data_IF_791988963657
#
_entry.id   IF_791988963657
#
_cell.length_a   1.000
_cell.length_b   1.000
_cell.length_c   1.000
_cell.angle_alpha   90.00
_cell.angle_beta   90.00
_cell.angle_gamma   90.00
#
_symmetry.space_group_name_H-M   'P 1'
#
loop_
_entity.id
_entity.type
_entity.pdbx_description
1 polymer ?
#
# COMPACT_ATOMS: atom_id res chain seq x y z
N UNK A 1 -17.46 6.71 -7.23
CA UNK A 1 -16.37 7.26 -7.78
C UNK A 1 -14.97 7.69 -7.07
N UNK A 2 -15.07 8.25 -5.84
CA UNK A 2 -13.97 8.22 -4.65
C UNK A 2 -13.40 6.62 -4.48
N UNK A 3 -14.52 5.49 -4.24
CA UNK A 3 -13.88 4.05 -4.08
C UNK A 3 -13.42 3.69 -4.94
N UNK A 4 -13.60 3.76 -6.11
CA UNK A 4 -13.00 3.26 -7.81
C UNK A 4 -11.54 3.89 -7.68
N UNK A 5 -11.39 4.85 -7.48
CA UNK A 5 -10.12 5.94 -7.47
C UNK A 5 -9.38 4.93 -6.61
N UNK A 6 -9.60 5.07 -5.36
CA UNK A 6 -8.68 4.25 -4.02
C UNK A 6 -8.02 3.18 -4.27
N UNK A 7 -9.27 1.92 -5.15
CA UNK A 7 -9.19 0.73 -5.40
C UNK A 7 -8.07 0.60 -6.84
N UNK A 8 -8.36 1.34 -7.85
CA UNK A 8 -7.15 1.74 -8.73
C UNK A 8 -5.58 1.99 -8.50
N UNK A 9 -5.41 3.26 -7.33
CA UNK A 9 -4.33 3.26 -6.96
C UNK A 9 -3.41 2.50 -6.17
N UNK A 10 -4.69 1.02 -5.26
CA UNK A 10 -4.19 0.11 -4.79
C UNK A 10 -3.65 -0.73 -5.49
N UNK A 11 -4.27 -1.08 -6.37
CA UNK A 11 -3.81 -2.13 -7.69
C UNK A 11 -2.36 -1.82 -9.00
N UNK A 12 -1.93 -0.48 -8.57
CA UNK A 12 -0.77 0.37 -9.20
C UNK A 12 0.23 0.04 -8.29
N UNK A 13 -0.04 0.81 -6.73
CA UNK A 13 0.90 0.34 -5.65
C UNK A 13 0.70 -1.06 -5.23
N UNK A 14 0.77 -2.02 -5.71
CA UNK A 14 0.92 -3.47 -5.52
C UNK A 14 1.98 -3.82 -6.80
N UNK A 15 1.32 -3.31 -8.21
CA UNK A 15 2.43 -3.79 -9.46
C UNK A 15 3.48 -2.82 -9.05
N UNK A 16 3.55 -2.09 -8.56
CA UNK A 16 5.07 -1.16 -8.24
C UNK A 16 5.52 -1.63 -7.38
N UNK A 17 4.98 -2.40 -6.42
CA UNK A 17 5.80 -2.75 -4.93
C UNK A 17 6.53 -3.90 -5.41
N UNK A 18 5.45 -4.82 -6.64
CA UNK A 18 6.26 -6.15 -7.00
C UNK A 18 7.40 -5.24 -8.39
N UNK A 19 7.79 -4.78 -8.75
CA UNK A 19 8.34 -4.32 -9.76
C UNK A 19 9.59 -3.69 -8.76
N UNK A 20 9.63 -3.34 -7.68
CA UNK A 20 10.48 -2.43 -6.74
C UNK A 20 10.97 -3.94 -6.10
N UNK A 21 10.67 -5.28 -5.79
CA UNK A 21 10.74 -6.33 -5.39
C UNK A 21 11.91 -7.08 -5.85
N UNK A 22 11.31 -7.43 -7.31
CA UNK A 22 11.92 -8.02 -8.26
C UNK A 22 13.10 -7.31 -9.15
N UNK A 23 13.14 -6.04 -9.52
CA UNK A 23 13.75 -5.18 -10.46
C UNK A 23 15.33 -5.24 -9.80
N UNK A 24 15.67 -4.15 -8.88
CA UNK A 24 16.40 -4.29 -8.08
C UNK A 24 17.55 -5.02 -7.75
N UNK A 25 16.79 -6.36 -6.96
CA UNK A 25 17.29 -7.37 -6.71
C UNK A 25 17.91 -7.91 -7.60
N UNK A 26 17.70 -8.33 -9.09
CA UNK A 26 17.96 -8.55 -10.25
C UNK A 26 18.59 -7.83 -10.60
N UNK A 27 18.57 -6.83 -10.74
CA UNK A 27 20.17 -5.88 -11.05
C UNK A 27 20.76 -5.95 -10.12
N UNK A 28 20.91 -6.15 -8.55
CA UNK A 28 21.83 -6.64 -8.05
C UNK A 28 22.46 -8.12 -8.24
N UNK A 29 22.08 -8.92 -8.68
CA UNK A 29 22.46 -9.99 -8.95
C UNK A 29 23.49 -9.93 -10.17
N UNK A 30 22.97 -9.12 -11.34
CA UNK A 30 23.79 -9.25 -13.17
C UNK A 30 24.60 -7.97 -12.29
N UNK A 31 24.98 -7.30 -11.39
CA UNK A 31 25.37 -6.18 -11.37
C UNK A 31 25.32 -5.11 -12.15
N UNK A 32 23.60 -4.95 -13.31
CA UNK A 32 23.06 -3.76 -13.80
C UNK A 32 22.60 -3.03 -13.02
N UNK A 33 23.68 -1.87 -13.28
CA UNK A 33 23.17 -0.40 -12.70
C UNK A 33 22.03 0.24 -12.95
N UNK A 34 21.48 0.02 -14.39
CA UNK A 34 19.97 0.58 -14.68
C UNK A 34 18.67 0.19 -13.71
N UNK A 35 18.72 -1.60 -13.62
CA UNK A 35 18.15 -1.59 -12.77
C UNK A 35 18.14 -1.31 -11.25
N UNK A 36 19.59 -1.14 -11.13
CA UNK A 36 19.53 -0.69 -9.65
C UNK A 36 19.22 0.67 -9.41
N UNK A 37 19.43 1.59 -10.32
CA UNK A 37 19.37 2.89 -10.16
C UNK A 37 17.79 3.28 -9.93
N UNK A 38 16.48 1.69 -10.50
CA UNK A 38 15.36 2.05 -10.36
C UNK A 38 14.25 2.15 -9.29
N UNK A 39 15.50 1.55 -8.50
CA UNK A 39 14.88 1.05 -6.56
C UNK A 39 14.18 2.65 -6.05
N UNK A 40 15.09 3.66 -5.77
CA UNK A 40 14.49 4.79 -5.50
C UNK A 40 13.67 5.39 -5.99
N UNK A 41 13.04 5.40 -6.88
CA UNK A 41 12.13 6.04 -8.35
C UNK A 41 10.77 4.98 -7.58
N UNK A 42 10.79 4.16 -7.81
CA UNK A 42 9.75 2.46 -7.58
C UNK A 42 9.72 2.93 -6.31
N UNK A 43 10.11 3.22 -5.09
CA UNK A 43 10.41 3.14 -3.78
C UNK A 43 8.95 4.71 -3.49
N UNK A 44 9.36 5.58 -4.08
CA UNK A 44 8.83 6.87 -4.08
C UNK A 44 7.41 6.83 -4.91
N UNK A 45 7.27 5.75 -5.68
CA UNK A 45 5.90 5.73 -6.64
C UNK A 45 5.31 4.75 -5.90
N UNK A 46 5.87 3.89 -5.33
CA UNK A 46 4.59 3.30 -4.25
C UNK A 46 4.43 3.70 -3.12
N UNK A 47 5.34 4.68 -2.46
CA UNK A 47 4.62 5.56 -1.68
C UNK A 47 3.33 6.73 -1.67
N UNK A 48 3.54 7.61 -3.37
CA UNK A 48 2.70 7.75 -3.42
C UNK A 48 1.13 7.38 -3.85
N UNK A 49 1.45 6.54 -4.34
CA UNK A 49 -0.08 5.92 -4.51
C UNK A 49 -0.98 5.33 -3.56
N UNK A 50 0.27 5.01 -2.50
CA UNK A 50 -0.28 4.19 -1.18
C UNK A 50 -0.65 5.44 -0.54
N UNK A 51 -0.29 6.07 -0.56
CA UNK A 51 -0.96 7.82 0.55
C UNK A 51 -2.33 7.83 -0.28
N UNK A 52 -2.08 8.38 -1.38
CA UNK A 52 -3.31 9.20 -2.16
C UNK A 52 -4.24 7.61 -1.80
N UNK A 53 -4.12 6.51 -2.04
CA UNK A 53 -5.35 5.72 -1.56
C UNK A 53 -5.59 5.47 -0.07
N UNK A 54 -4.45 5.77 0.84
CA UNK A 54 -4.71 6.21 2.21
C UNK A 54 -5.65 7.34 2.74
N UNK A 55 -5.48 8.56 1.61
CA UNK A 55 -6.21 10.07 1.63
C UNK A 55 -7.48 9.89 1.43
N UNK A 56 -8.00 9.01 0.15
CA UNK A 56 -8.98 8.50 0.23
C UNK A 56 -9.69 7.99 0.44
N UNK A 57 -9.65 6.83 1.34
CA UNK A 57 -10.18 5.94 1.90
C UNK A 57 -10.10 7.35 3.51
N UNK A 58 -9.79 8.17 4.49
CA UNK A 58 -10.15 8.97 5.01
C UNK A 58 -10.82 9.94 4.71
N UNK A 59 -10.94 10.46 3.45
CA UNK A 59 -12.05 11.73 3.24
C UNK A 59 -13.19 10.63 3.13
N UNK A 60 -13.27 8.95 2.65
CA UNK A 60 -14.76 8.53 2.54
C UNK A 60 -15.23 8.20 3.80
N UNK A 61 -14.42 8.07 5.15
CA UNK A 61 -14.50 7.65 6.39
C UNK A 61 -15.80 9.48 6.40
N UNK A 62 -14.97 10.57 6.65
CA UNK A 62 -15.23 11.78 6.52
C UNK A 62 -16.53 12.39 6.56
N UNK A 63 -16.54 11.83 5.03
CA UNK A 63 -18.02 12.12 4.12
C UNK A 63 -19.06 11.00 4.68
N UNK A 64 -18.76 10.07 5.17
CA UNK A 64 -19.80 8.71 5.65
C UNK A 64 -19.86 7.95 4.20
N UNK A 65 -18.74 7.76 3.32
CA UNK A 65 -19.70 7.22 2.08
C UNK A 65 -19.20 5.75 2.23
N UNK A 66 -21.15 5.44 2.42
CA UNK A 66 -21.56 3.78 3.14
C UNK A 66 -21.67 3.07 1.65
N UNK A 67 -21.07 3.46 0.81
CA UNK A 67 -20.80 2.63 -0.74
C UNK A 67 -19.22 2.00 0.04
N UNK A 68 -18.34 2.20 0.95
CA UNK A 68 -17.36 1.65 0.99
C UNK A 68 -17.93 0.60 2.04
N UNK A 69 -17.47 -0.70 2.00
CA UNK A 69 -17.88 -1.67 2.68
C UNK A 69 -17.08 -1.05 4.04
N UNK A 70 -15.65 -0.92 4.42
CA UNK A 70 -15.29 -0.88 5.79
C UNK A 70 -16.20 0.53 6.07
N UNK A 71 -16.19 1.44 5.79
CA UNK A 71 -16.70 2.49 6.45
C UNK A 71 -18.55 2.49 6.90
N UNK A 72 -18.99 1.52 5.74
CA UNK A 72 -20.11 0.99 6.04
C UNK A 72 -20.39 0.17 7.59
N UNK A 73 -19.22 -0.82 7.65
CA UNK A 73 -18.90 -1.69 9.10
C UNK A 73 -18.10 -0.74 10.50
N UNK A 74 -17.72 0.66 9.91
CA UNK A 74 -16.82 1.12 11.18
C UNK A 74 -17.25 2.57 11.12
N UNK A 75 -18.18 2.95 10.76
CA UNK A 75 -18.64 4.19 11.22
C UNK A 75 -20.10 4.60 11.06
N UNK A 76 -20.36 5.60 11.78
CA UNK A 76 -21.87 6.03 11.90
C UNK A 76 -22.02 7.46 11.58
N UNK A 77 -23.00 8.25 11.04
CA UNK A 77 -22.97 9.41 11.07
C UNK A 77 -23.23 10.27 12.24
N UNK A 78 -23.11 9.78 13.67
CA UNK A 78 -23.45 10.54 15.04
C UNK A 78 -22.04 10.30 15.41
N UNK A 79 -21.11 9.68 14.69
CA UNK A 79 -19.93 9.76 15.50
C UNK A 79 -19.21 11.15 15.69
N UNK A 80 -18.28 11.62 16.50
CA UNK A 80 -17.47 12.54 16.24
C UNK A 80 -16.22 12.29 15.13
N UNK A 81 -15.82 13.69 14.23
CA UNK A 81 -15.08 13.17 13.19
C UNK A 81 -13.57 12.50 13.89
N UNK A 82 -13.00 12.52 15.35
CA UNK A 82 -11.79 11.94 15.46
C UNK A 82 -12.19 10.65 15.80
N UNK A 83 -13.01 10.40 16.23
CA UNK A 83 -13.40 8.76 16.21
C UNK A 83 -13.74 7.94 15.07
N UNK A 84 -14.32 8.60 13.79
CA UNK A 84 -14.55 8.18 12.33
C UNK A 84 -12.93 8.12 12.01
N UNK A 85 -12.16 9.23 12.51
CA UNK A 85 -10.37 9.06 11.45
C UNK A 85 -9.62 7.62 12.22
N UNK A 86 -9.71 7.92 13.44
CA UNK A 86 -9.41 6.50 14.32
C UNK A 86 -9.79 5.18 14.33
N UNK A 87 -11.28 5.60 13.52
CA UNK A 87 -11.79 4.24 12.93
C UNK A 87 -11.24 3.45 11.74
N UNK A 88 -10.55 4.38 10.97
CA UNK A 88 -9.58 4.18 9.63
C UNK A 88 -8.97 3.01 9.41
N UNK A 89 -8.43 2.94 10.54
CA UNK A 89 -6.95 1.88 10.70
C UNK A 89 -7.28 1.16 11.75
N UNK A 90 -8.27 1.30 12.99
CA UNK A 90 -8.63 0.30 13.81
C UNK A 90 -9.17 -0.90 14.00
N UNK A 91 -9.25 -0.91 12.46
CA UNK A 91 -10.42 -2.83 11.67
C UNK A 91 -8.82 -2.83 10.81
N UNK A 92 -9.36 -4.43 10.95
CA UNK A 92 -8.05 -5.43 10.60
C UNK A 92 -7.34 -4.83 8.99
N UNK A 93 -8.69 -4.39 8.40
CA UNK A 93 -7.98 -3.98 6.55
C UNK A 93 -7.28 -2.61 6.44
N UNK A 94 -7.98 -1.87 7.17
CA UNK A 94 -7.03 -0.04 7.60
C UNK A 94 -6.15 -0.41 8.38
N UNK A 95 -5.78 -1.23 8.91
CA UNK A 95 -3.90 -1.44 9.62
C UNK A 95 -3.37 -2.10 8.91
N UNK A 96 -3.37 -2.38 8.04
CA UNK A 96 -2.63 -3.32 6.93
C UNK A 96 -2.41 -2.07 6.07
N UNK A 97 -3.61 -1.42 5.79
CA UNK A 97 -3.12 -0.63 4.70
C UNK A 97 -2.52 0.62 5.83
N UNK A 98 -2.15 0.95 6.60
CA UNK A 98 -1.54 1.86 7.79
C UNK A 98 -0.35 1.17 7.49
N UNK A 99 -0.12 0.02 8.32
CA UNK A 99 1.27 -0.53 8.27
C UNK A 99 2.35 -0.38 6.59
N UNK A 100 1.51 -0.12 5.48
CA UNK A 100 2.09 -0.37 3.78
C UNK A 100 2.50 0.93 4.02
N UNK A 101 1.69 2.36 4.33
CA UNK A 101 1.89 3.47 4.37
C UNK A 101 3.47 3.75 5.03
N UNK A 102 3.08 3.69 6.23
CA UNK A 102 4.78 3.43 7.22
C UNK A 102 5.98 3.11 6.47
N UNK A 103 5.73 1.56 5.93
CA UNK A 103 6.51 1.19 5.29
C UNK A 103 7.37 1.61 4.03
N UNK A 104 6.11 2.43 3.46
CA UNK A 104 6.42 3.03 1.77
C UNK A 104 7.20 4.62 2.61
N UNK A 105 6.72 5.07 3.55
CA UNK A 105 7.55 6.30 3.95
C UNK A 105 9.10 6.45 4.31
N UNK A 106 8.89 4.88 4.95
CA UNK A 106 10.46 4.42 5.16
C UNK A 106 11.06 4.32 4.00
N UNK A 107 10.44 3.43 2.56
CA UNK A 107 11.38 3.20 1.39
C UNK A 107 11.46 4.63 1.00
N UNK A 108 10.72 5.12 1.31
CA UNK A 108 10.97 6.71 0.55
C UNK A 108 11.88 7.80 1.55
N UNK A 109 12.38 7.28 2.23
CA UNK A 109 13.03 8.09 3.37
C UNK A 109 14.70 7.41 3.07
N UNK A 110 14.49 6.11 2.94
CA UNK A 110 15.98 5.52 2.36
C UNK A 110 16.59 5.53 1.19
N UNK A 111 15.51 6.19 0.12
CA UNK A 111 15.43 6.64 -1.29
C UNK A 111 16.07 7.70 -1.21
N UNK A 112 15.86 8.57 -0.26
CA UNK A 112 16.33 10.08 -0.16
C UNK A 112 17.33 10.29 0.43
N UNK A 113 17.22 9.94 1.71
CA UNK A 113 18.53 9.69 2.14
C UNK A 113 19.64 8.98 2.36
N UNK A 114 20.15 8.27 1.46
CA UNK A 114 21.08 6.95 1.04
C UNK A 114 22.32 7.29 0.42
N UNK A 115 21.79 8.68 -0.08
CA UNK A 115 23.42 9.33 -1.37
C UNK A 115 24.92 8.74 -0.74
N UNK A 116 25.04 8.85 0.48
CA UNK A 116 26.76 7.60 0.58
C UNK A 116 26.93 6.29 0.56
N UNK A 117 25.90 5.76 0.48
CA UNK A 117 25.76 4.28 0.26
C UNK A 117 26.23 3.52 -0.85
N UNK A 118 26.40 2.45 -1.17
CA UNK A 118 27.17 1.94 -2.12
C UNK A 118 25.74 1.18 -2.73
N UNK A 119 25.40 1.51 -4.27
CA UNK A 119 24.16 1.01 -5.00
C UNK A 119 23.82 -0.61 -4.46
N UNK A 120 24.55 -1.28 -4.17
CA UNK A 120 24.24 -2.29 -4.30
C UNK A 120 23.35 -2.65 -2.90
N UNK A 121 23.85 -1.74 -1.87
CA UNK A 121 23.18 -1.91 -0.29
C UNK A 121 21.92 -1.02 -0.70
N UNK A 122 21.75 -0.23 -1.45
CA UNK A 122 20.09 0.81 -1.30
C UNK A 122 19.24 -0.38 -2.31
N UNK A 123 20.20 -0.88 -3.26
CA UNK A 123 18.91 -1.56 -4.34
C UNK A 123 18.68 -3.17 -3.60
N UNK A 124 19.31 -3.74 -2.95
CA UNK A 124 18.96 -4.75 -2.16
C UNK A 124 17.95 -4.53 -0.68
N UNK A 125 18.04 -3.63 -0.34
CA UNK A 125 17.48 -2.79 0.89
C UNK A 125 15.90 -2.58 0.47
N UNK A 126 15.78 -1.53 -0.78
CA UNK A 126 14.82 -1.50 -0.89
C UNK A 126 13.94 -2.47 -1.78
N UNK A 127 14.32 -3.31 -1.96
CA UNK A 127 14.13 -4.57 -2.59
C UNK A 127 13.30 -5.87 -1.92
N UNK A 128 13.81 -5.85 -0.51
CA UNK A 128 13.57 -6.32 0.84
C UNK A 128 12.41 -6.11 1.11
N UNK A 129 12.35 -4.28 1.53
CA UNK A 129 11.14 -3.80 2.00
C UNK A 129 9.78 -3.77 0.87
N UNK A 130 10.16 -3.64 -0.37
CA UNK A 130 9.49 -4.31 -1.45
C UNK A 130 9.09 -5.32 -0.97
N UNK A 131 9.13 -6.60 -0.88
CA UNK A 131 9.31 -8.09 -0.83
C UNK A 131 8.33 -7.87 0.88
N UNK A 132 8.49 -7.01 1.37
CA UNK A 132 7.63 -6.91 2.75
C UNK A 132 6.12 -6.43 2.69
N UNK A 133 6.45 -5.51 1.80
CA UNK A 133 5.32 -4.76 1.41
C UNK A 133 4.52 -5.59 0.65
N UNK A 134 5.05 -6.68 -0.49
CA UNK A 134 4.01 -7.46 -1.45
C UNK A 134 3.34 -8.73 -0.45
N UNK A 135 4.24 -8.83 0.49
CA UNK A 135 3.53 -9.77 2.07
C UNK A 135 2.35 -9.43 2.77
N UNK A 136 2.96 -8.08 2.95
CA UNK A 136 1.11 -7.35 3.32
C UNK A 136 0.39 -7.26 1.93
N UNK A 137 0.07 -7.43 0.97
CA UNK A 137 -0.60 -7.15 0.22
C UNK A 137 -1.83 -8.73 -0.18
N UNK A 138 -0.17 -9.69 -0.15
CA UNK A 138 -1.09 -11.21 -0.03
C UNK A 138 -1.25 -11.43 0.85
N UNK A 139 -1.31 -10.71 2.37
CA UNK A 139 -1.87 -11.40 3.51
C UNK A 139 -3.26 -10.77 3.35
N UNK A 140 -3.44 -9.43 2.74
CA UNK A 140 -4.62 -8.50 2.70
C UNK A 140 -5.63 -9.34 1.61
N UNK A 141 -5.36 -10.52 0.31
CA UNK A 141 -5.65 -11.16 -0.36
C UNK A 141 -6.15 -12.59 0.02
N UNK A 142 -5.07 -12.87 1.43
CA UNK A 142 -5.40 -14.70 1.78
C UNK A 142 -7.23 -14.56 2.00
N UNK A 143 -7.57 -16.07 1.67
CA UNK A 143 -9.05 -15.93 2.09
C UNK A 143 -9.20 -16.84 3.30
N UNK A 144 -10.18 -16.14 4.14
CA UNK A 144 -10.07 -16.52 5.27
C UNK A 144 -10.73 -17.85 5.50
N UNK A 145 -11.16 -18.08 3.99
CA UNK A 145 -11.90 -19.61 3.87
C UNK A 145 -11.84 -20.13 2.27
N UNK A 146 -11.88 -21.27 2.13
CA UNK A 146 -11.16 -22.26 1.12
C UNK A 146 -11.31 -22.12 -0.39
N UNK A 147 -12.93 -21.71 0.14
CA UNK A 147 -14.09 -21.55 -0.98
C UNK A 147 -14.26 -20.17 -1.76
N UNK A 148 -14.05 -18.87 -1.27
CA UNK A 148 -14.07 -17.73 -1.73
C UNK A 148 -13.10 -17.27 -2.59
N UNK A 149 -13.23 -17.30 -4.15
CA UNK A 149 -12.27 -16.51 -5.01
C UNK A 149 -11.32 -15.73 -4.97
N UNK A 150 -10.56 -15.81 -6.11
CA UNK A 150 -9.53 -14.71 -6.43
C UNK A 150 -9.81 -13.34 -6.17
N UNK A 151 -9.19 -12.49 -5.30
CA UNK A 151 -8.68 -10.96 -4.92
C UNK A 151 -8.49 -9.90 -5.81
N UNK A 152 -9.25 -8.98 -5.98
CA UNK A 152 -8.65 -7.72 -6.48
C UNK A 152 -7.77 -6.82 -5.07
N UNK A 153 -9.06 -6.38 -4.42
CA UNK A 153 -8.98 -5.32 -3.31
C UNK A 153 -10.12 -5.35 -2.32
N UNK A 154 -10.54 -5.77 -1.08
CA UNK A 154 -11.90 -6.14 -0.72
C UNK A 154 -12.52 -4.75 0.00
N UNK A 155 -11.70 -3.60 0.64
CA UNK A 155 -11.99 -2.62 1.24
C UNK A 155 -13.35 -1.96 0.45
N UNK A 156 -13.14 -1.84 -0.62
CA UNK A 156 -13.92 -0.99 -1.32
C UNK A 156 -15.41 -1.29 -2.18
N UNK A 157 -15.73 -2.96 -2.29
CA UNK A 157 -16.39 -3.72 -2.90
C UNK A 157 -17.76 -3.96 -1.72
N UNK A 158 -18.97 -2.87 -1.41
CA UNK A 158 -19.85 -3.10 -0.80
C UNK A 158 -20.50 -4.14 -1.33
N UNK A 159 -21.25 -5.41 -0.65
CA UNK A 159 -22.01 -6.81 -0.77
C UNK A 159 -23.32 -5.96 -1.24
N UNK A 160 -23.38 -5.93 -2.40
CA UNK A 160 -24.78 -5.84 -2.52
C UNK A 160 -25.52 -8.02 -2.33
#
# INVERSE_FOLDING_TARGET
MIPELGHVALIIAFCLAVGLALIPMWGSMRRDVTAMNLAPTLAVAVALFVAVAFALLAVSFLTDDFTVAVVAANSNSLLPPIFKFSALWGNHEGSLLLWVLILSGWMTAVALFSRGLPLLMVARVLSVMGMIAVGFWLFHCLPRTPLSGFCPIRLWMGTI
#
